data_IF_538321461078
#
_entry.id   IF_538321461078
#
_cell.length_a   1.000
_cell.length_b   1.000
_cell.length_c   1.000
_cell.angle_alpha   90.00
_cell.angle_beta   90.00
_cell.angle_gamma   90.00
#
_symmetry.space_group_name_H-M   'P 1'
#
loop_
_entity.id
_entity.type
_entity.pdbx_description
1 polymer ?
#
# COMPACT_ATOMS: atom_id res chain seq x y z
N UNK A 1 -12.07 -9.01 15.86
CA UNK A 1 -11.84 -8.09 15.01
C UNK A 1 -11.60 -6.73 15.67
N UNK A 2 -10.45 -6.27 15.18
CA UNK A 2 -9.77 -5.21 16.62
C UNK A 2 -10.73 -3.89 16.56
N UNK A 3 -11.49 -3.74 16.12
CA UNK A 3 -12.64 -2.09 15.81
C UNK A 3 -13.86 -2.87 16.80
N UNK A 4 -13.93 -3.58 17.23
CA UNK A 4 -15.09 -4.15 18.16
C UNK A 4 -14.62 -4.12 19.74
N UNK A 5 -15.42 -3.41 20.31
CA UNK A 5 -15.37 -3.45 21.55
C UNK A 5 -15.21 -4.83 22.47
N UNK A 6 -14.17 -5.81 22.98
CA UNK A 6 -14.95 -7.03 23.52
C UNK A 6 -15.39 -7.38 24.93
N UNK A 7 -15.64 -6.01 25.69
CA UNK A 7 -16.50 -6.04 26.40
C UNK A 7 -18.40 -5.28 26.36
N UNK A 8 -17.82 -4.71 25.40
CA UNK A 8 -19.45 -4.45 25.60
C UNK A 8 -20.43 -4.06 23.70
N UNK A 9 -19.33 -4.46 23.03
CA UNK A 9 -19.44 -4.88 21.56
C UNK A 9 -19.71 -3.95 20.80
N UNK A 10 -19.25 -2.68 21.20
CA UNK A 10 -19.40 -1.56 20.05
C UNK A 10 -18.63 -1.51 19.23
N UNK A 11 -19.21 -1.85 18.06
CA UNK A 11 -18.85 -1.84 16.70
C UNK A 11 -18.64 -0.20 15.63
N UNK A 12 -18.78 1.11 16.42
CA UNK A 12 -18.76 2.19 16.06
C UNK A 12 -17.51 2.64 15.52
N UNK A 13 -16.82 3.05 14.70
CA UNK A 13 -15.77 3.51 14.02
C UNK A 13 -15.75 5.15 15.00
N UNK A 14 -15.67 4.66 16.45
CA UNK A 14 -15.03 5.59 17.54
C UNK A 14 -14.01 5.73 18.11
N UNK A 15 -13.10 4.35 18.10
CA UNK A 15 -12.26 3.81 18.75
C UNK A 15 -11.02 5.00 19.05
N UNK A 16 -10.84 5.61 20.44
CA UNK A 16 -9.71 6.34 20.44
C UNK A 16 -7.95 5.01 20.26
N UNK A 17 -7.29 5.32 19.71
CA UNK A 17 -6.28 4.72 19.45
C UNK A 17 -5.14 5.31 20.49
N UNK A 18 -4.46 4.54 21.06
CA UNK A 18 -2.82 5.70 21.82
C UNK A 18 -1.91 4.07 21.68
N UNK A 19 -1.07 4.41 20.96
CA UNK A 19 0.14 3.22 21.14
C UNK A 19 -0.30 2.37 20.50
N UNK A 20 -0.17 1.22 20.97
CA UNK A 20 -1.02 -0.19 20.86
C UNK A 20 -2.15 -0.47 21.66
N UNK A 21 -2.86 0.67 22.32
CA UNK A 21 -4.31 0.76 23.14
C UNK A 21 -5.30 1.28 22.41
N UNK A 22 -6.46 0.56 22.20
CA UNK A 22 -7.30 0.93 21.99
C UNK A 22 -8.44 1.06 23.15
N UNK A 23 -9.16 2.21 23.22
CA UNK A 23 -10.13 2.36 24.38
C UNK A 23 -11.73 2.55 23.85
N UNK A 24 -12.50 2.34 24.39
CA UNK A 24 -14.06 2.36 24.10
C UNK A 24 -14.70 3.73 24.30
N UNK A 25 -15.04 4.51 23.76
CA UNK A 25 -15.58 5.84 24.26
C UNK A 25 -16.64 5.46 25.00
N UNK A 26 -17.38 4.29 24.66
CA UNK A 26 -18.68 3.83 25.17
C UNK A 26 -18.74 3.19 26.96
N UNK A 27 -17.79 2.15 27.21
CA UNK A 27 -17.44 1.62 28.25
C UNK A 27 -16.09 2.06 29.05
N UNK A 28 -15.75 2.47 28.25
CA UNK A 28 -13.87 3.42 28.55
C UNK A 28 -12.98 2.03 28.94
N UNK A 29 -13.60 0.58 28.41
CA UNK A 29 -12.76 -0.21 27.94
C UNK A 29 -11.75 -0.30 27.34
N UNK A 30 -10.54 -1.13 27.68
CA UNK A 30 -9.24 -0.72 27.08
C UNK A 30 -8.06 -2.02 26.55
N UNK A 31 -7.82 -1.91 25.70
CA UNK A 31 -7.50 -3.15 25.32
C UNK A 31 -6.05 -3.41 24.09
N UNK A 32 -5.48 -3.97 23.88
CA UNK A 32 -4.05 -4.14 23.36
C UNK A 32 -4.25 -4.56 21.80
N UNK A 33 -3.56 -4.21 20.52
CA UNK A 33 -3.58 -5.14 19.33
C UNK A 33 -2.21 -4.86 18.36
N UNK A 34 -1.87 -5.78 18.05
CA UNK A 34 -0.76 -5.29 17.16
C UNK A 34 -0.70 -4.20 16.37
N UNK A 35 0.44 -3.50 16.34
CA UNK A 35 0.71 -1.86 15.85
C UNK A 35 1.72 -2.14 14.74
N UNK A 36 1.34 -2.70 13.47
CA UNK A 36 2.54 -3.22 12.29
C UNK A 36 2.79 -1.65 11.73
N UNK A 37 3.26 -1.89 10.77
CA UNK A 37 3.45 -0.75 9.54
C UNK A 37 2.61 -1.38 8.23
N UNK A 38 1.98 -0.07 7.75
CA UNK A 38 1.48 -0.51 6.58
C UNK A 38 2.37 -0.35 5.29
N UNK A 39 2.48 -1.18 4.05
CA UNK A 39 3.43 -1.22 3.18
C UNK A 39 2.48 -0.94 1.93
N UNK A 40 3.09 -0.21 0.58
CA UNK A 40 2.54 0.49 -0.15
C UNK A 40 3.54 0.19 -1.46
N UNK A 41 3.38 -0.79 -2.04
CA UNK A 41 4.47 -0.76 -3.44
C UNK A 41 3.52 -0.11 -4.19
N UNK A 42 4.08 1.14 -4.49
CA UNK A 42 3.50 2.07 -5.61
C UNK A 42 4.87 2.35 -7.33
N UNK A 43 3.65 3.12 -8.34
CA UNK A 43 4.35 3.64 -9.38
C UNK A 43 3.09 3.19 -10.46
N UNK A 44 4.04 3.61 -11.71
CA UNK A 44 2.78 4.01 -12.93
C UNK A 44 2.85 2.18 -13.41
N UNK A 45 1.87 2.22 -14.28
CA UNK A 45 1.27 1.26 -14.55
C UNK A 45 2.57 0.57 -15.60
N UNK A 46 2.56 -0.80 -15.87
CA UNK A 46 3.64 -1.90 -16.80
C UNK A 46 4.63 -1.70 -15.46
N UNK A 47 5.17 -0.67 -14.74
CA UNK A 47 6.70 -0.62 -13.71
C UNK A 47 6.64 -2.39 -13.06
N UNK A 48 5.75 -3.32 -13.77
CA UNK A 48 6.23 -4.32 -12.49
C UNK A 48 5.47 -4.50 -10.97
N UNK A 49 5.16 -3.75 -10.94
CA UNK A 49 4.13 -3.89 -9.16
C UNK A 49 4.10 -5.26 -8.71
N UNK A 50 3.10 -5.74 -9.58
CA UNK A 50 2.15 -7.30 -10.03
C UNK A 50 3.23 -8.15 -9.96
N UNK A 51 3.79 -8.17 -10.64
CA UNK A 51 5.14 -9.19 -10.47
C UNK A 51 6.15 -9.88 -9.71
N UNK A 52 6.39 -8.05 -9.14
CA UNK A 52 7.32 -8.28 -8.10
C UNK A 52 6.61 -8.61 -6.81
N UNK A 53 5.51 -8.57 -6.75
CA UNK A 53 4.41 -8.69 -5.40
C UNK A 53 4.25 -10.17 -5.70
N UNK A 54 3.98 -10.62 -7.01
CA UNK A 54 3.78 -12.54 -7.35
C UNK A 54 5.25 -13.14 -6.52
N UNK A 55 6.55 -12.45 -6.79
CA UNK A 55 7.52 -13.26 -6.84
C UNK A 55 7.57 -13.07 -5.17
N UNK A 56 7.70 -12.16 -4.26
CA UNK A 56 7.51 -12.10 -2.95
C UNK A 56 6.96 -12.95 -2.34
N UNK A 57 5.12 -13.58 -2.98
CA UNK A 57 4.17 -14.84 -2.51
C UNK A 57 4.93 -16.07 -2.91
N UNK A 58 5.92 -16.13 -4.07
CA UNK A 58 6.35 -17.26 -4.25
C UNK A 58 8.07 -17.84 -3.44
N UNK A 59 8.43 -16.76 -2.53
CA UNK A 59 9.81 -16.45 -1.49
C UNK A 59 8.85 -16.95 -0.55
N UNK A 60 7.39 -17.13 0.00
CA UNK A 60 7.06 -17.10 1.27
C UNK A 60 7.90 -15.99 2.01
N UNK A 61 7.41 -15.02 1.71
CA UNK A 61 7.99 -13.71 2.53
C UNK A 61 6.47 -13.32 3.60
N UNK A 62 7.27 -13.13 4.71
CA UNK A 62 6.66 -13.04 5.91
C UNK A 62 5.67 -11.77 5.90
N UNK A 63 5.31 -11.76 4.94
CA UNK A 63 4.34 -10.59 4.64
C UNK A 63 3.25 -10.91 3.70
N UNK A 64 1.76 -10.43 3.98
CA UNK A 64 0.59 -10.27 2.87
C UNK A 64 0.74 -9.31 2.53
N UNK A 65 0.53 -10.16 1.14
CA UNK A 65 0.94 -9.10 -0.06
C UNK A 65 -0.48 -9.32 -0.68
N UNK A 66 -1.08 -7.76 -1.08
CA UNK A 66 -2.74 -7.92 -1.88
C UNK A 66 -2.38 -6.98 -2.83
N UNK A 67 -3.06 -6.51 -3.97
CA UNK A 67 -3.09 -5.76 -5.25
C UNK A 67 -4.56 -5.09 -5.04
N UNK A 68 -4.31 -3.74 -5.13
CA UNK A 68 -5.80 -3.16 -5.01
C UNK A 68 -6.60 -3.12 -6.10
N UNK A 69 -5.97 -3.91 -7.38
CA UNK A 69 -6.93 -3.91 -8.40
C UNK A 69 -8.42 -4.70 -8.05
N UNK A 70 -8.13 -5.78 -6.91
CA UNK A 70 -9.20 -6.66 -6.55
C UNK A 70 -10.19 -5.90 -5.82
N UNK A 71 -10.40 -4.33 -5.85
CA UNK A 71 -11.77 -3.67 -5.78
C UNK A 71 -12.11 -3.31 -7.19
N UNK A 72 -11.73 -3.33 -8.51
CA UNK A 72 -11.90 -3.26 -9.40
C UNK A 72 -13.30 -4.27 -9.81
N UNK A 73 -14.44 -3.61 -10.03
CA UNK A 73 -15.45 -4.81 -9.96
C UNK A 73 -16.19 -4.90 -9.10
N UNK A 74 -15.72 -4.63 -7.64
CA UNK A 74 -16.75 -5.23 -6.73
C UNK A 74 -16.89 -3.85 -5.89
N UNK A 75 -16.38 -2.35 -6.16
CA UNK A 75 -17.10 -1.28 -6.07
C UNK A 75 -16.71 -0.34 -7.27
N UNK A 76 -17.70 0.99 -7.05
CA UNK A 76 -17.48 2.22 -7.96
C UNK A 76 -15.98 2.62 -7.33
N UNK A 77 -15.23 3.23 -8.40
CA UNK A 77 -13.92 3.81 -8.69
C UNK A 77 -14.12 4.69 -9.38
N UNK A 78 -15.16 5.79 -9.29
CA UNK A 78 -15.58 6.55 -10.47
C UNK A 78 -15.58 8.34 -10.13
N UNK A 79 -15.07 8.14 -8.69
CA UNK A 79 -14.92 9.70 -8.09
C UNK A 79 -13.76 9.51 -7.03
N UNK A 80 -13.38 10.66 -6.57
CA UNK A 80 -12.91 11.03 -5.80
C UNK A 80 -13.14 10.34 -4.61
N UNK A 81 -14.19 10.99 -4.17
CA UNK A 81 -14.58 9.61 -2.52
C UNK A 81 -14.97 7.99 -2.74
N UNK A 82 -14.88 7.50 -4.02
CA UNK A 82 -14.68 6.14 -3.98
C UNK A 82 -13.47 5.63 -4.17
N UNK A 83 -12.58 6.47 -4.25
CA UNK A 83 -11.13 5.81 -4.24
C UNK A 83 -10.91 6.32 -2.80
N UNK A 84 -11.53 7.38 -2.01
CA UNK A 84 -11.30 7.21 -0.15
C UNK A 84 -12.18 6.33 0.43
N UNK A 85 -13.14 5.85 -0.33
CA UNK A 85 -13.71 4.31 0.25
C UNK A 85 -12.88 3.02 0.18
N UNK A 86 -12.25 3.16 -0.93
CA UNK A 86 -11.22 2.17 -1.41
C UNK A 86 -10.07 1.95 -0.51
N UNK A 87 -9.72 3.09 -0.20
CA UNK A 87 -8.26 3.18 0.30
C UNK A 87 -8.77 2.77 1.94
N UNK A 88 -9.98 3.52 3.07
CA UNK A 88 -10.33 3.13 4.19
C UNK A 88 -10.37 1.61 3.69
N UNK A 89 -11.30 0.60 2.97
CA UNK A 89 -11.75 -0.43 3.29
C UNK A 89 -9.87 -1.25 3.00
N UNK A 90 -8.87 -0.78 2.34
CA UNK A 90 -7.84 -1.25 2.40
C UNK A 90 -7.30 -1.48 3.76
N UNK A 91 -7.40 0.03 4.62
CA UNK A 91 -7.13 -0.01 5.24
C UNK A 91 -7.40 -1.32 7.01
N UNK A 92 -8.73 -1.23 6.55
CA UNK A 92 -9.40 -1.93 8.00
C UNK A 92 -9.30 -3.37 7.13
N UNK A 93 -9.06 -4.11 6.00
CA UNK A 93 -8.46 -5.20 6.45
C UNK A 93 -7.52 -5.08 6.67
N UNK A 94 -5.90 -4.58 6.35
CA UNK A 94 -4.70 -4.42 7.14
C UNK A 94 -4.65 -4.62 8.38
N UNK A 95 -5.61 -3.42 9.38
CA UNK A 95 -5.75 -3.42 10.70
C UNK A 95 -6.10 -4.90 10.97
N UNK A 96 -6.97 -5.68 10.50
CA UNK A 96 -7.20 -6.77 10.83
C UNK A 96 -6.48 -8.38 10.59
N UNK A 97 -5.57 -8.39 9.62
CA UNK A 97 -4.80 -9.24 9.25
C UNK A 97 -4.06 -9.33 10.19
N UNK A 98 -3.05 -7.63 10.33
CA UNK A 98 -1.88 -7.52 11.23
C UNK A 98 -2.46 -8.39 12.69
N UNK A 99 -3.29 -8.64 13.10
CA UNK A 99 -3.57 -9.22 14.30
C UNK A 99 -3.18 -10.50 14.34
N UNK A 100 -2.57 -11.49 13.27
CA UNK A 100 -1.90 -12.51 13.11
C UNK A 100 -0.76 -12.42 13.45
N UNK A 101 0.24 -11.14 13.31
CA UNK A 101 1.43 -10.43 13.35
C UNK A 101 2.37 -10.61 11.79
N UNK A 102 1.74 -10.67 10.64
CA UNK A 102 2.06 -10.02 9.51
C UNK A 102 2.01 -8.83 9.06
N UNK A 103 2.63 -8.58 8.63
CA UNK A 103 2.38 -7.16 7.79
C UNK A 103 1.91 -7.00 6.52
N UNK A 104 1.15 -6.51 6.35
CA UNK A 104 0.82 -6.32 4.86
C UNK A 104 1.08 -5.35 4.02
N UNK A 105 1.48 -6.04 3.13
CA UNK A 105 1.84 -5.18 1.38
C UNK A 105 0.59 -4.87 0.38
N UNK A 106 0.51 -3.79 0.47
CA UNK A 106 -0.61 -3.24 -1.31
C UNK A 106 0.18 -3.01 -2.04
N UNK A 107 -0.42 -3.40 -3.21
CA UNK A 107 0.40 -3.31 -4.74
C UNK A 107 -0.77 -2.15 -5.25
N UNK A 108 -0.64 -0.50 -5.56
CA UNK A 108 -1.55 0.08 -6.26
C UNK A 108 -0.96 1.01 -6.59
N UNK A 109 -1.45 1.83 -7.69
CA UNK A 109 -0.99 2.49 -8.81
C UNK A 109 -0.76 4.37 -8.52
N UNK A 110 -2.18 4.96 -7.60
CA UNK A 110 -2.22 6.00 -7.35
C UNK A 110 -2.90 6.28 -6.29
N UNK A 111 -3.32 7.41 -5.40
CA UNK A 111 -4.52 7.59 -4.11
C UNK A 111 -3.44 7.70 -2.88
N UNK A 112 -2.04 8.21 -2.81
CA UNK A 112 -1.83 8.25 -1.68
C UNK A 112 -1.72 9.13 -0.75
N UNK A 113 -2.50 10.39 -1.29
CA UNK A 113 -2.60 11.31 -0.67
C UNK A 113 -3.44 10.88 0.07
N UNK A 114 -4.86 9.64 -0.15
CA UNK A 114 -5.98 9.51 0.76
C UNK A 114 -5.36 8.53 2.03
N UNK A 115 -4.21 8.00 1.83
CA UNK A 115 -4.06 6.91 3.19
C UNK A 115 -3.74 7.78 4.59
N UNK A 116 -3.34 9.16 4.35
CA UNK A 116 -3.26 9.41 5.56
C UNK A 116 -4.68 9.91 6.54
N UNK A 117 -6.18 10.06 5.48
CA UNK A 117 -6.75 10.71 5.45
C UNK A 117 -8.20 9.93 6.02
N UNK A 118 -7.49 8.74 6.47
CA UNK A 118 -8.69 7.35 6.33
C UNK A 118 -8.82 7.68 8.21
N UNK A 119 -10.07 7.45 8.57
CA UNK A 119 -10.01 6.88 9.89
C UNK A 119 -8.79 5.76 10.37
N UNK A 120 -9.00 4.52 9.30
CA UNK A 120 -8.32 3.34 10.01
C UNK A 120 -6.40 3.72 9.74
N UNK A 121 -6.40 5.19 9.56
CA UNK A 121 -4.84 4.96 9.43
C UNK A 121 -4.24 5.03 10.68
N UNK A 122 -4.68 5.67 11.56
CA UNK A 122 -4.46 5.56 13.14
C UNK A 122 -4.13 4.15 13.79
N UNK A 123 -4.39 3.02 13.39
CA UNK A 123 -4.37 1.94 13.78
C UNK A 123 -2.81 1.19 13.53
N UNK A 124 -2.16 2.10 12.38
CA UNK A 124 -0.75 1.45 12.00
C UNK A 124 0.37 1.99 12.78
N UNK A 125 1.55 1.80 13.00
CA UNK A 125 2.72 2.14 13.34
C UNK A 125 3.53 3.27 12.43
N UNK A 126 2.98 3.39 11.34
CA UNK A 126 2.92 4.37 10.12
C UNK A 126 2.98 3.55 8.61
N UNK A 127 2.46 4.68 7.84
CA UNK A 127 2.74 3.95 6.46
C UNK A 127 3.88 4.31 5.38
N UNK A 128 4.20 3.47 4.78
CA UNK A 128 5.11 3.41 4.31
C UNK A 128 5.42 3.26 2.62
N UNK A 129 5.55 4.02 1.79
CA UNK A 129 5.81 4.02 0.21
C UNK A 129 6.57 3.77 -0.22
N UNK A 130 6.89 3.01 -1.27
CA UNK A 130 8.04 2.29 -2.08
C UNK A 130 7.10 2.37 -3.53
N UNK A 131 7.82 3.25 -4.38
CA UNK A 131 7.73 4.03 -5.73
C UNK A 131 9.06 3.10 -6.60
N UNK A 132 8.15 2.24 -7.17
CA UNK A 132 9.13 1.72 -8.33
C UNK A 132 9.08 2.35 -9.72
N UNK A 133 10.11 2.89 -10.45
CA UNK A 133 10.46 3.45 -11.09
C UNK A 133 11.21 2.79 -12.34
N UNK A 134 11.04 3.52 -13.38
CA UNK A 134 12.78 3.11 -14.66
C UNK A 134 12.81 3.98 -15.62
N UNK A 135 13.68 3.93 -16.03
CA UNK A 135 14.41 4.90 -17.35
C UNK A 135 13.15 4.88 -18.62
N UNK A 136 12.64 5.91 -19.00
CA UNK A 136 11.65 6.45 -20.35
C UNK A 136 11.82 5.12 -21.57
N UNK A 137 12.98 4.64 -21.73
CA UNK A 137 12.94 3.58 -22.92
C UNK A 137 12.29 2.34 -22.44
N UNK A 138 12.82 2.17 -21.11
CA UNK A 138 12.17 0.67 -20.79
C UNK A 138 11.08 0.94 -20.37
N UNK A 139 10.38 1.70 -19.60
CA UNK A 139 8.64 2.11 -19.77
C UNK A 139 8.11 1.88 -21.24
N UNK A 140 8.57 2.36 -21.94
CA UNK A 140 8.31 2.80 -23.34
C UNK A 140 7.94 1.11 -24.02
N UNK A 141 9.24 0.42 -23.49
CA UNK A 141 9.37 -0.66 -24.60
C UNK A 141 8.38 -2.59 -23.71
N UNK A 142 7.99 -1.83 -22.30
CA UNK A 142 7.21 -2.32 -21.08
C UNK A 142 5.70 -2.08 -21.45
N UNK A 143 5.54 -1.58 -22.08
CA UNK A 143 4.25 -0.64 -22.20
C UNK A 143 4.17 -1.36 -23.75
N UNK A 144 4.62 -1.03 -24.74
CA UNK A 144 4.40 -1.56 -25.77
C UNK A 144 4.38 -2.87 -26.43
N UNK A 145 6.07 -3.18 -26.07
CA UNK A 145 6.05 -4.56 -26.37
C UNK A 145 5.31 -5.84 -25.72
N UNK A 146 5.62 -5.33 -23.96
CA UNK A 146 5.10 -5.98 -22.78
C UNK A 146 3.66 -6.33 -23.10
N UNK A 147 3.09 -5.06 -23.12
CA UNK A 147 1.59 -5.02 -23.09
C UNK A 147 0.85 -5.08 -24.09
N UNK A 148 1.34 -4.78 -25.68
CA UNK A 148 0.48 -4.44 -26.84
C UNK A 148 0.34 -2.69 -26.70
N UNK A 149 0.11 -1.94 -25.95
CA UNK A 149 -0.34 -0.71 -25.57
C UNK A 149 0.08 0.18 -26.76
N UNK A 150 -1.00 0.28 -27.62
CA UNK A 150 -0.50 1.41 -28.71
C UNK A 150 -1.11 2.97 -28.51
N UNK A 151 -1.97 3.01 -27.69
CA UNK A 151 -2.13 4.61 -27.25
C UNK A 151 -1.21 5.45 -27.29
N UNK A 152 -0.97 6.45 -27.94
CA UNK A 152 0.16 7.44 -27.93
C UNK A 152 0.05 8.10 -25.99
N UNK A 153 -1.21 9.02 -26.19
CA UNK A 153 -1.97 9.53 -25.19
C UNK A 153 -1.78 8.95 -23.39
N UNK A 154 -1.85 7.57 -23.84
CA UNK A 154 -2.09 6.27 -22.34
C UNK A 154 -0.31 6.51 -22.05
N UNK A 155 0.60 5.87 -23.00
CA UNK A 155 1.71 5.51 -23.13
C UNK A 155 2.40 7.18 -21.95
N UNK A 156 2.51 8.25 -23.14
CA UNK A 156 2.86 9.47 -22.40
C UNK A 156 2.60 10.08 -21.08
N UNK A 157 1.18 9.48 -20.67
CA UNK A 157 0.76 10.05 -19.57
C UNK A 157 1.32 8.75 -18.64
N UNK A 158 1.63 7.94 -18.76
CA UNK A 158 2.47 7.23 -17.92
C UNK A 158 4.32 7.35 -17.71
N UNK A 159 4.60 7.88 -18.79
CA UNK A 159 5.84 8.12 -18.67
C UNK A 159 5.81 9.39 -18.09
N UNK A 160 4.76 10.33 -17.70
CA UNK A 160 4.82 11.72 -17.23
C UNK A 160 4.33 11.34 -15.95
N UNK A 161 3.81 10.23 -15.23
CA UNK A 161 3.56 9.92 -13.81
C UNK A 161 4.56 8.88 -13.47
N UNK A 162 5.55 8.41 -14.56
CA UNK A 162 7.10 7.56 -13.60
C UNK A 162 7.56 9.12 -13.49
N UNK A 163 8.13 9.98 -14.18
CA UNK A 163 8.77 10.86 -14.05
C UNK A 163 8.39 11.80 -12.50
N UNK A 164 7.28 12.03 -12.24
CA UNK A 164 6.69 12.78 -11.64
C UNK A 164 7.27 11.77 -10.41
N UNK A 165 7.43 10.97 -9.79
CA UNK A 165 7.80 9.58 -8.78
C UNK A 165 9.47 10.04 -8.86
N UNK A 166 10.40 10.50 -10.16
CA UNK A 166 11.55 10.26 -10.32
C UNK A 166 11.89 11.84 -9.33
N UNK A 167 11.14 12.64 -9.67
CA UNK A 167 11.52 14.17 -9.62
C UNK A 167 11.20 14.64 -8.15
N UNK A 168 9.93 13.56 -7.46
CA UNK A 168 9.33 14.30 -6.18
C UNK A 168 9.71 13.26 -4.89
N UNK A 169 9.65 13.55 -3.80
CA UNK A 169 9.48 12.90 -2.59
C UNK A 169 8.52 12.67 -1.62
N UNK A 170 7.52 13.27 -2.11
CA UNK A 170 6.41 12.92 -1.30
C UNK A 170 4.77 13.30 -2.55
N UNK A 171 3.59 12.43 -2.18
CA UNK A 171 2.30 12.84 -2.60
C UNK A 171 1.53 13.57 -1.39
N UNK A 172 1.21 15.17 -1.78
CA UNK A 172 0.92 16.11 -0.49
C UNK A 172 1.73 15.36 0.33
N UNK A 173 0.91 15.24 1.98
CA UNK A 173 2.10 14.75 2.98
C UNK A 173 2.34 13.26 2.96
N UNK A 174 2.19 12.18 2.27
CA UNK A 174 3.25 11.04 1.74
C UNK A 174 3.71 11.34 1.44
N UNK A 175 5.48 10.99 2.48
CA UNK A 175 6.18 10.24 1.31
C UNK A 175 6.51 9.19 1.21
N UNK A 176 7.34 8.61 0.06
CA UNK A 176 7.49 8.06 -0.53
C UNK A 176 9.08 7.42 -0.85
N UNK A 177 9.32 6.47 -0.61
CA UNK A 177 11.53 5.78 -1.70
C UNK A 177 11.30 5.46 -2.67
N UNK A 178 12.10 5.32 -3.46
CA UNK A 178 12.24 5.03 -4.72
C UNK A 178 13.24 3.87 -5.07
N UNK A 179 12.42 3.23 -5.65
CA UNK A 179 13.68 2.36 -6.64
C UNK A 179 13.52 2.00 -7.96
N UNK A 180 14.99 2.18 -8.49
CA UNK A 180 14.61 1.73 -9.83
C UNK A 180 14.77 0.64 -10.38
N UNK A 181 13.94 0.51 -11.08
CA UNK A 181 14.07 -1.30 -11.67
C UNK A 181 14.33 -1.10 -13.47
N UNK A 182 14.89 -0.26 -13.81
CA UNK A 182 15.51 -0.35 -15.27
C UNK A 182 16.31 -1.50 -15.38
N UNK A 183 17.39 -2.20 -14.90
CA UNK A 183 18.16 -3.09 -15.21
C UNK A 183 18.12 -3.91 -13.75
N UNK A 184 17.12 -4.32 -13.60
CA UNK A 184 16.72 -4.91 -12.22
C UNK A 184 15.74 -6.51 -13.13
N UNK A 185 16.24 -7.61 -12.40
CA UNK A 185 14.96 -8.49 -12.37
C UNK A 185 13.77 -8.27 -11.54
N UNK A 186 13.28 -9.27 -11.80
CA UNK A 186 12.20 -9.87 -10.90
C UNK A 186 12.22 -9.84 -9.63
N UNK A 187 13.26 -10.64 -9.22
CA UNK A 187 14.05 -11.43 -8.20
C UNK A 187 14.43 -10.68 -7.38
N UNK A 188 15.54 -9.25 -8.06
CA UNK A 188 16.21 -8.65 -7.55
C UNK A 188 15.37 -7.23 -7.14
N UNK A 189 14.06 -7.18 -7.63
CA UNK A 189 13.20 -6.41 -6.93
C UNK A 189 12.40 -6.99 -5.88
N UNK A 190 12.09 -8.10 -6.18
CA UNK A 190 11.18 -8.59 -4.59
C UNK A 190 11.96 -8.08 -3.72
N UNK A 191 13.64 -9.26 -3.61
CA UNK A 191 14.59 -9.15 -2.31
C UNK A 191 14.76 -7.76 -2.10
N UNK A 192 14.91 -6.79 -2.89
CA UNK A 192 14.89 -5.23 -2.24
C UNK A 192 14.03 -4.59 -1.61
N UNK A 193 12.52 -5.21 -2.26
CA UNK A 193 11.56 -5.08 -1.84
C UNK A 193 11.41 -5.43 0.05
N UNK A 194 11.58 -6.65 0.40
CA UNK A 194 11.85 -7.51 1.19
C UNK A 194 13.18 -7.20 2.45
N UNK A 195 14.08 -6.60 1.86
CA UNK A 195 14.88 -5.78 2.79
C UNK A 195 14.70 -4.60 3.14
N UNK A 196 14.10 -3.99 2.26
CA UNK A 196 12.99 -2.27 2.41
C UNK A 196 12.12 -2.73 3.82
N UNK A 197 11.20 -3.74 3.59
CA UNK A 197 9.89 -4.36 4.24
C UNK A 197 10.49 -4.70 6.32
N UNK A 198 11.59 -5.20 5.96
CA UNK A 198 12.37 -5.98 6.75
C UNK A 198 13.19 -5.05 7.62
N UNK A 199 13.83 -4.15 6.75
CA UNK A 199 14.61 -3.35 7.33
C UNK A 199 13.96 -1.65 8.33
N UNK A 200 12.40 -1.75 7.70
CA UNK A 200 10.90 -0.75 8.74
C UNK A 200 10.84 -1.56 9.71
N UNK A 201 10.52 -3.26 9.95
CA UNK A 201 10.04 -3.70 11.12
C UNK A 201 10.62 -3.84 11.75
N UNK A 202 12.03 -3.73 12.11
CA UNK A 202 13.23 -3.77 12.76
C UNK A 202 13.00 -2.68 14.10
N UNK A 203 12.84 -1.44 13.67
CA UNK A 203 12.84 0.23 13.84
C UNK A 203 11.28 0.19 14.63
N UNK A 204 10.04 -0.75 14.19
CA UNK A 204 8.81 -0.27 14.94
C UNK A 204 8.65 -1.27 15.63
N UNK A 205 9.24 -2.55 16.38
CA UNK A 205 9.23 -2.51 17.64
C UNK A 205 9.73 -2.44 18.69
#
# INVERSE_FOLDING_TARGET
>A
MIGICPECGNYKWDKQVSGNMIKCPECRHTWRFKRLPLFILTGCSGIGKTTAAQELMRQNANVVVLDADIYCGVMPLNSDEDYQKMVESMENFSKNIMQSGLPVLWTMAGNLDKLSKTYNCRFFSGIHCLALVCNEKELFRRMTVGRGITDKAWIDGYIAYNNYFMTHMAVDNMAFNIFDVSDKSVSDTAEYILEWINGILIYSI
#
